data_IF_862433527483
#
_entry.id   IF_862433527483
#
_cell.length_a   1.000
_cell.length_b   1.000
_cell.length_c   1.000
_cell.angle_alpha   90.00
_cell.angle_beta   90.00
_cell.angle_gamma   90.00
#
_symmetry.space_group_name_H-M   'P 1'
#
loop_
_entity.id
_entity.type
_entity.pdbx_description
1 polymer ?
#
# COMPACT_ATOMS: atom_id res chain seq x y z
N UNK A 1 -18.81 34.08 -28.80
CA UNK A 1 -17.83 33.51 -27.96
C UNK A 1 -19.37 32.77 -26.91
N UNK A 2 -19.44 31.48 -26.56
CA UNK A 2 -20.14 30.85 -26.44
C UNK A 2 -20.13 30.29 -24.78
N UNK A 3 -21.22 30.26 -24.04
CA UNK A 3 -20.56 29.76 -22.56
C UNK A 3 -21.70 28.55 -22.65
N UNK A 4 -20.87 27.56 -21.65
CA UNK A 4 -21.39 26.12 -21.56
C UNK A 4 -21.01 25.98 -19.74
N UNK A 5 -22.17 25.96 -19.65
CA UNK A 5 -22.40 26.07 -17.51
C UNK A 5 -22.53 24.59 -17.28
N UNK A 6 -22.18 24.28 -16.42
CA UNK A 6 -22.20 22.85 -15.87
C UNK A 6 -22.52 23.30 -14.30
N UNK A 7 -23.38 21.94 -13.85
CA UNK A 7 -23.67 21.84 -12.60
C UNK A 7 -23.25 22.05 -11.37
N UNK A 8 -22.21 21.20 -11.11
CA UNK A 8 -21.23 21.21 -10.59
C UNK A 8 -19.31 20.34 -10.89
N UNK A 9 -18.61 21.09 -10.22
CA UNK A 9 -17.35 21.17 -10.51
C UNK A 9 -16.75 19.78 -11.06
N UNK A 10 -17.73 18.48 -11.02
CA UNK A 10 -17.18 17.21 -11.12
C UNK A 10 -17.95 16.61 -12.01
N UNK A 11 -19.34 17.12 -12.72
CA UNK A 11 -19.92 17.46 -14.05
C UNK A 11 -19.35 16.88 -15.22
N UNK A 12 -19.04 15.26 -15.07
CA UNK A 12 -18.69 14.71 -16.38
C UNK A 12 -19.80 14.76 -16.96
N UNK A 13 -21.09 14.39 -16.62
CA UNK A 13 -22.28 14.44 -17.23
C UNK A 13 -22.67 14.88 -18.22
N UNK A 14 -22.82 16.50 -17.55
CA UNK A 14 -23.27 18.22 -18.32
C UNK A 14 -21.62 18.64 -19.48
N UNK A 15 -20.44 18.12 -18.38
CA UNK A 15 -19.12 18.66 -19.72
C UNK A 15 -19.31 17.41 -21.10
N UNK A 16 -20.09 16.47 -20.80
CA UNK A 16 -20.12 15.17 -21.84
C UNK A 16 -21.43 15.74 -23.39
N UNK A 17 -22.20 16.28 -22.29
CA UNK A 17 -23.51 16.60 -23.02
C UNK A 17 -23.33 18.17 -23.87
N UNK A 18 -22.31 18.65 -23.40
CA UNK A 18 -22.15 20.41 -23.71
C UNK A 18 -21.50 20.05 -24.77
N UNK A 19 -20.39 19.18 -24.63
CA UNK A 19 -19.11 19.66 -25.81
C UNK A 19 -20.38 18.61 -26.94
N UNK A 20 -20.92 17.70 -26.70
CA UNK A 20 -21.38 16.93 -27.98
C UNK A 20 -22.30 17.95 -28.65
N UNK A 21 -23.18 19.18 -28.44
CA UNK A 21 -23.79 20.23 -28.28
C UNK A 21 -22.96 21.41 -29.24
N UNK A 22 -21.60 21.18 -28.91
CA UNK A 22 -20.60 22.23 -29.48
C UNK A 22 -19.95 21.72 -30.53
N UNK A 23 -19.99 20.90 -30.52
CA UNK A 23 -18.61 20.06 -31.89
C UNK A 23 -20.32 20.00 -33.10
N UNK A 24 -21.49 19.84 -32.69
CA UNK A 24 -22.49 20.04 -33.50
C UNK A 24 -22.50 20.92 -34.32
N UNK A 25 -21.80 21.98 -33.90
CA UNK A 25 -22.45 23.35 -33.83
C UNK A 25 -21.02 24.14 -34.52
N UNK A 26 -19.89 22.99 -34.46
CA UNK A 26 -18.53 23.25 -34.90
C UNK A 26 -18.31 24.64 -34.24
N UNK A 27 -18.29 24.74 -32.74
CA UNK A 27 -17.63 25.55 -32.01
C UNK A 27 -16.28 25.27 -31.92
N UNK A 28 -15.07 26.18 -32.29
CA UNK A 28 -13.72 25.89 -32.19
C UNK A 28 -13.57 26.14 -30.25
N UNK A 29 -12.60 25.12 -30.20
CA UNK A 29 -12.10 25.10 -28.71
C UNK A 29 -11.97 26.71 -28.04
N UNK A 30 -11.64 27.76 -28.68
CA UNK A 30 -10.85 28.73 -28.45
C UNK A 30 -11.72 29.64 -28.13
N UNK A 31 -13.14 29.20 -28.53
CA UNK A 31 -14.46 30.37 -28.18
C UNK A 31 -15.56 30.18 -27.41
N UNK A 32 -15.19 28.96 -26.90
CA UNK A 32 -15.68 28.41 -25.42
C UNK A 32 -15.81 28.93 -24.39
N UNK A 33 -16.28 29.19 -23.60
CA UNK A 33 -16.20 29.57 -21.88
C UNK A 33 -16.73 28.53 -21.47
N UNK A 34 -15.98 27.94 -20.17
CA UNK A 34 -16.47 27.15 -19.30
C UNK A 34 -16.57 27.69 -18.25
N UNK A 35 -18.07 27.53 -17.05
CA UNK A 35 -18.20 27.96 -16.69
C UNK A 35 -19.41 27.05 -15.39
N UNK A 36 -18.79 27.11 -14.01
CA UNK A 36 -19.91 25.54 -13.35
C UNK A 36 -20.41 26.77 -12.07
N UNK A 37 -21.65 26.10 -12.07
CA UNK A 37 -22.82 27.03 -11.85
C UNK A 37 -23.66 28.46 -12.17
N UNK A 38 -24.67 29.55 -11.77
CA UNK A 38 -24.86 30.53 -11.75
C UNK A 38 -23.49 31.51 -11.74
N UNK A 39 -22.47 31.99 -12.40
CA UNK A 39 -21.94 32.98 -12.40
C UNK A 39 -22.41 34.59 -13.29
N UNK A 40 -22.40 35.76 -13.19
CA UNK A 40 -23.15 37.04 -14.29
C UNK A 40 -21.79 36.42 -15.20
N UNK A 41 -23.04 35.68 -16.32
CA UNK A 41 -23.07 36.00 -17.78
C UNK A 41 -21.59 36.80 -17.80
N UNK A 42 -20.23 36.72 -18.83
CA UNK A 42 -20.21 37.90 -19.19
C UNK A 42 -20.70 38.54 -20.08
N UNK A 43 -20.77 40.13 -20.04
CA UNK A 43 -21.66 41.08 -20.85
C UNK A 43 -21.66 40.75 -22.13
N UNK A 44 -20.96 40.38 -22.98
CA UNK A 44 -20.87 39.90 -24.37
C UNK A 44 -21.55 38.32 -24.67
N UNK A 45 -21.23 37.77 -23.93
CA UNK A 45 -21.71 36.27 -24.21
C UNK A 45 -22.77 35.73 -24.55
N UNK A 46 -23.00 34.87 -25.95
CA UNK A 46 -24.29 34.32 -26.34
C UNK A 46 -24.48 32.62 -24.97
N UNK A 47 -25.42 32.91 -24.33
CA UNK A 47 -25.61 31.69 -23.46
C UNK A 47 -25.79 30.15 -24.33
N UNK A 48 -25.30 29.27 -24.48
CA UNK A 48 -25.36 28.23 -25.18
C UNK A 48 -26.74 26.94 -24.64
N UNK A 49 -27.91 27.60 -25.52
CA UNK A 49 -28.51 26.31 -25.43
C UNK A 49 -28.50 24.90 -26.09
N UNK A 50 -27.97 24.02 -24.64
CA UNK A 50 -28.03 22.60 -24.60
C UNK A 50 -28.87 21.87 -25.90
N UNK A 51 -28.74 21.84 -26.77
CA UNK A 51 -30.19 21.08 -27.83
C UNK A 51 -29.27 19.28 -27.29
N UNK A 52 -30.26 18.49 -26.96
CA UNK A 52 -29.76 17.12 -26.59
C UNK A 52 -30.10 16.21 -27.66
N UNK A 53 -30.19 17.20 -28.94
CA UNK A 53 -30.13 16.26 -30.28
C UNK A 53 -28.81 16.35 -31.55
N UNK A 54 -27.83 16.33 -30.65
CA UNK A 54 -26.83 16.64 -31.05
C UNK A 54 -26.27 15.04 -32.19
N UNK A 55 -25.36 14.98 -33.32
CA UNK A 55 -25.20 14.04 -33.94
C UNK A 55 -24.23 13.28 -33.27
N UNK A 56 -24.27 12.15 -33.65
CA UNK A 56 -23.19 11.20 -33.31
C UNK A 56 -21.63 11.02 -33.76
N UNK A 57 -20.79 11.06 -32.79
CA UNK A 57 -19.07 10.99 -33.21
C UNK A 57 -18.82 9.79 -32.43
N UNK A 58 -17.92 8.87 -32.92
CA UNK A 58 -16.78 8.22 -32.17
C UNK A 58 -15.40 8.53 -31.29
N UNK A 59 -15.46 8.48 -30.28
CA UNK A 59 -13.97 8.60 -29.69
C UNK A 59 -13.44 7.43 -29.28
N UNK A 60 -12.46 6.93 -28.99
CA UNK A 60 -11.25 6.53 -28.29
C UNK A 60 -12.20 6.05 -26.92
N UNK A 61 -12.60 4.89 -25.85
CA UNK A 61 -12.40 4.56 -25.23
C UNK A 61 -11.86 5.35 -24.13
N UNK A 62 -10.52 5.12 -24.45
CA UNK A 62 -9.01 6.03 -23.77
C UNK A 62 -9.39 7.61 -23.37
N UNK A 63 -9.95 7.92 -24.11
CA UNK A 63 -9.91 8.90 -24.17
C UNK A 63 -11.06 9.53 -23.11
N UNK A 64 -12.47 8.77 -22.72
CA UNK A 64 -13.61 8.75 -21.74
C UNK A 64 -13.22 8.09 -20.86
N UNK A 65 -12.19 7.18 -20.94
CA UNK A 65 -11.59 6.67 -19.42
C UNK A 65 -10.85 8.11 -18.76
N UNK A 66 -10.54 9.07 -19.51
CA UNK A 66 -8.98 9.80 -19.46
C UNK A 66 -9.99 11.10 -18.35
N UNK A 67 -10.99 11.52 -19.84
CA UNK A 67 -11.52 12.91 -19.56
C UNK A 67 -12.66 12.43 -17.92
N UNK A 68 -13.20 11.27 -17.81
CA UNK A 68 -13.53 11.04 -16.32
C UNK A 68 -12.79 11.60 -15.25
N UNK A 69 -11.58 10.94 -15.44
CA UNK A 69 -11.12 11.47 -14.29
C UNK A 69 -10.29 13.20 -14.30
N UNK A 70 -10.22 13.20 -15.66
CA UNK A 70 -9.67 14.81 -15.36
C UNK A 70 -10.47 16.03 -15.21
N UNK A 71 -12.02 15.63 -15.12
CA UNK A 71 -12.62 16.33 -15.13
C UNK A 71 -12.72 16.79 -13.50
N UNK A 72 -12.38 15.73 -12.44
CA UNK A 72 -12.45 15.76 -10.77
C UNK A 72 -11.36 16.49 -10.69
N UNK A 73 -10.00 17.38 -11.69
CA UNK A 73 -9.13 18.05 -11.35
C UNK A 73 -9.23 19.51 -11.15
N UNK A 74 -8.73 20.08 -9.79
CA UNK A 74 -9.00 21.56 -9.85
C UNK A 74 -8.81 22.60 -10.28
N UNK A 75 -8.16 22.31 -11.60
CA UNK A 75 -7.87 23.05 -12.86
C UNK A 75 -8.98 23.76 -13.05
N UNK A 76 -9.33 25.29 -13.39
CA UNK A 76 -10.42 25.63 -13.79
C UNK A 76 -10.39 25.33 -15.50
N UNK A 77 -8.94 24.97 -16.02
CA UNK A 77 -9.07 24.79 -17.48
C UNK A 77 -9.04 23.66 -18.03
N UNK A 78 -9.30 22.50 -17.54
CA UNK A 78 -9.88 20.97 -17.50
C UNK A 78 -10.71 20.89 -18.54
N UNK A 79 -11.54 21.70 -18.35
CA UNK A 79 -13.25 21.19 -19.06
C UNK A 79 -12.68 21.85 -20.80
N UNK A 80 -11.94 23.19 -20.98
CA UNK A 80 -11.42 23.81 -21.89
C UNK A 80 -10.74 22.69 -22.65
N UNK A 81 -9.40 22.23 -21.97
CA UNK A 81 -8.80 21.67 -22.11
C UNK A 81 -8.61 19.95 -23.06
N UNK A 82 -9.29 19.54 -22.00
CA UNK A 82 -10.33 18.11 -22.97
C UNK A 82 -11.80 18.01 -23.85
N UNK A 83 -11.89 19.49 -24.05
CA UNK A 83 -12.41 20.21 -25.28
C UNK A 83 -11.74 20.15 -26.85
N UNK A 84 -10.92 20.77 -26.21
CA UNK A 84 -9.72 21.25 -27.53
C UNK A 84 -8.91 19.79 -27.85
N UNK A 85 -8.75 18.41 -26.92
CA UNK A 85 -8.41 17.32 -26.84
C UNK A 85 -9.40 16.49 -27.66
N UNK A 86 -10.54 16.82 -27.42
CA UNK A 86 -11.90 16.15 -28.18
C UNK A 86 -12.01 16.73 -29.80
N UNK A 87 -11.89 18.02 -30.01
CA UNK A 87 -12.01 18.25 -31.29
C UNK A 87 -10.55 17.78 -31.97
N UNK A 88 -9.65 17.57 -31.52
CA UNK A 88 -8.26 16.81 -32.24
C UNK A 88 -8.48 15.28 -32.17
N UNK A 89 -9.22 14.70 -31.31
CA UNK A 89 -9.66 13.29 -31.58
C UNK A 89 -10.65 12.44 -32.70
N UNK A 90 -11.36 13.60 -32.93
CA UNK A 90 -12.77 13.11 -34.12
C UNK A 90 -12.03 13.70 -35.36
N UNK A 91 -11.04 14.20 -35.08
CA UNK A 91 -10.05 14.23 -36.66
C UNK A 91 -8.92 13.00 -36.81
N UNK A 92 -8.19 13.15 -35.83
CA UNK A 92 -7.13 12.01 -35.54
C UNK A 92 -7.53 10.99 -34.44
N UNK A 93 -7.96 10.00 -34.55
CA UNK A 93 -8.54 8.93 -33.10
C UNK A 93 -7.16 8.66 -32.84
N UNK A 94 -6.18 8.16 -33.65
CA UNK A 94 -4.77 7.44 -32.86
C UNK A 94 -4.02 8.55 -32.09
N UNK A 95 -4.09 10.00 -32.38
CA UNK A 95 -3.55 11.01 -31.25
C UNK A 95 -3.93 10.21 -29.74
N UNK A 96 -4.28 9.86 -29.32
CA UNK A 96 -4.62 9.11 -27.86
C UNK A 96 -3.68 8.00 -27.77
N UNK A 97 -2.79 7.60 -28.90
CA UNK A 97 -1.64 6.74 -28.73
C UNK A 97 -0.37 7.37 -28.47
N UNK A 98 -0.81 8.52 -28.67
CA UNK A 98 0.99 9.36 -29.27
C UNK A 98 0.70 9.87 -27.40
N UNK A 99 1.82 9.36 -27.09
CA UNK A 99 2.34 9.45 -25.53
C UNK A 99 3.50 11.00 -26.23
N UNK A 100 3.75 11.34 -26.86
CA UNK A 100 4.80 12.57 -26.95
C UNK A 100 4.06 13.87 -26.93
N UNK A 101 2.52 13.87 -27.39
CA UNK A 101 1.43 15.04 -27.52
C UNK A 101 1.57 16.05 -26.22
N UNK A 102 1.71 17.05 -26.56
CA UNK A 102 2.03 18.05 -25.34
C UNK A 102 0.75 18.10 -24.25
N UNK A 103 -0.51 18.30 -25.22
CA UNK A 103 -1.92 18.29 -24.74
C UNK A 103 -2.34 17.31 -23.95
N UNK A 104 -1.71 15.93 -24.52
CA UNK A 104 -2.58 14.50 -24.06
C UNK A 104 -1.49 14.30 -22.65
N UNK A 105 -0.49 14.79 -22.86
CA UNK A 105 0.58 14.76 -21.64
C UNK A 105 0.54 15.70 -20.26
N UNK A 106 -0.02 16.83 -20.95
CA UNK A 106 -1.02 17.56 -19.65
C UNK A 106 -2.43 16.72 -19.11
N UNK A 107 -3.10 16.27 -20.11
CA UNK A 107 -4.19 15.76 -19.18
C UNK A 107 -4.21 14.62 -18.38
N UNK A 108 -3.04 13.72 -18.63
CA UNK A 108 -2.63 12.77 -18.20
C UNK A 108 -2.06 13.09 -17.15
N UNK A 109 -1.11 14.11 -16.67
CA UNK A 109 -0.87 14.37 -15.48
C UNK A 109 -1.60 14.99 -14.31
N UNK A 110 -2.93 15.99 -15.21
CA UNK A 110 -3.79 16.11 -14.24
C UNK A 110 -4.85 14.56 -13.54
N UNK A 111 -5.22 14.03 -14.64
CA UNK A 111 -5.52 12.43 -14.00
C UNK A 111 -4.36 11.87 -12.77
N UNK A 112 -3.39 12.24 -13.22
CA UNK A 112 -2.40 11.24 -12.25
C UNK A 112 -2.69 11.94 -10.82
N UNK A 113 -2.52 13.26 -10.88
CA UNK A 113 -2.58 14.16 -9.83
C UNK A 113 -4.12 13.72 -9.02
N UNK A 114 -5.40 13.51 -9.51
CA UNK A 114 -6.54 13.15 -9.09
C UNK A 114 -6.07 11.86 -8.82
N UNK A 115 -5.53 10.63 -9.42
CA UNK A 115 -5.56 9.17 -8.97
C UNK A 115 -4.73 9.63 -7.76
N UNK A 116 -3.81 10.44 -7.32
CA UNK A 116 -2.69 10.74 -6.24
C UNK A 116 -3.70 10.74 -5.11
N UNK A 117 -4.76 12.00 -5.21
CA UNK A 117 -5.42 12.66 -4.01
C UNK A 117 -6.62 11.53 -3.67
N UNK A 118 -7.33 10.42 -5.02
CA UNK A 118 -7.83 9.76 -4.52
C UNK A 118 -7.52 8.34 -3.63
N UNK A 119 -5.85 8.61 -4.08
CA UNK A 119 -5.33 7.67 -3.50
C UNK A 119 -5.26 7.75 -1.48
N UNK A 120 -5.17 8.86 -1.38
CA UNK A 120 -4.44 9.55 -0.21
C UNK A 120 -6.29 9.45 0.75
N UNK A 121 -6.82 10.13 -0.19
CA UNK A 121 -8.60 9.82 0.63
C UNK A 121 -8.54 8.95 1.27
N UNK A 122 -8.29 7.19 0.46
CA UNK A 122 -8.56 6.02 0.95
C UNK A 122 -7.85 5.87 1.67
N UNK A 123 -6.35 6.35 1.93
CA UNK A 123 -5.44 5.65 2.60
C UNK A 123 -5.02 6.23 3.87
N UNK A 124 -5.70 7.66 3.72
CA UNK A 124 -5.34 8.53 5.16
C UNK A 124 -6.69 9.03 6.04
N UNK A 125 -7.81 8.54 5.53
CA UNK A 125 -9.29 9.13 6.08
C UNK A 125 -9.62 8.30 7.05
N UNK A 126 -9.78 8.68 8.20
CA UNK A 126 -9.97 8.02 9.91
C UNK A 126 -11.22 8.27 10.44
N UNK A 127 -11.93 7.81 11.28
CA UNK A 127 -13.12 7.33 11.52
C UNK A 127 -13.17 7.96 12.36
N UNK A 128 -13.36 8.88 13.45
CA UNK A 128 -14.02 9.13 14.83
C UNK A 128 -15.19 8.83 15.21
N UNK A 129 -15.07 7.79 16.35
CA UNK A 129 -16.51 7.61 16.57
C UNK A 129 -17.16 8.57 17.56
N UNK A 130 -17.95 9.17 17.40
CA UNK A 130 -19.04 9.79 18.16
C UNK A 130 -20.28 9.34 18.60
N UNK A 131 -20.47 9.08 19.91
CA UNK A 131 -22.37 9.27 20.21
C UNK A 131 -22.67 9.80 19.48
N UNK A 132 -24.24 9.07 19.12
CA UNK A 132 -25.38 9.78 19.02
C UNK A 132 -26.73 8.95 19.40
N UNK A 133 -26.88 9.61 20.59
CA UNK A 133 -27.96 8.85 21.44
C UNK A 133 -27.80 7.22 22.26
N UNK A 134 -28.29 6.26 21.57
CA UNK A 134 -28.68 5.15 21.62
C UNK A 134 -27.58 4.46 20.36
N UNK A 135 -27.26 5.13 19.29
CA UNK A 135 -26.47 4.53 18.09
C UNK A 135 -25.12 5.47 18.61
N UNK A 136 -24.11 4.61 17.63
CA UNK A 136 -22.50 5.56 16.67
C UNK A 136 -22.59 5.67 15.25
N UNK A 137 -22.08 7.12 15.42
CA UNK A 137 -21.53 7.65 14.06
C UNK A 137 -20.02 7.81 13.63
N UNK A 138 -19.94 7.46 12.74
CA UNK A 138 -18.28 7.44 12.74
C UNK A 138 -17.50 8.75 11.73
N UNK A 139 -17.14 9.53 12.22
CA UNK A 139 -16.72 11.18 11.45
C UNK A 139 -15.65 11.49 11.08
N UNK A 140 -15.21 11.49 9.62
CA UNK A 140 -13.98 12.01 9.33
C UNK A 140 -13.75 13.18 8.96
N UNK A 141 -12.78 13.67 9.35
CA UNK A 141 -12.69 15.47 8.17
C UNK A 141 -11.33 14.91 7.08
N UNK A 142 -11.65 15.33 5.62
CA UNK A 142 -10.32 15.23 4.80
C UNK A 142 -10.40 16.16 3.83
N UNK A 143 -9.35 17.19 3.30
CA UNK A 143 -9.07 18.45 2.49
C UNK A 143 -8.60 17.74 1.16
N UNK A 144 -9.27 17.59 0.47
CA UNK A 144 -9.02 17.16 -1.27
C UNK A 144 -8.12 18.24 -1.76
N UNK A 145 -7.55 18.07 -2.41
CA UNK A 145 -6.75 18.76 -3.87
C UNK A 145 -7.54 19.11 -4.86
N UNK A 146 -8.08 18.19 -4.90
CA UNK A 146 -9.66 17.87 -6.21
C UNK A 146 -10.73 17.32 -5.53
N UNK A 147 -11.56 17.64 -7.21
CA UNK A 147 -13.12 17.20 -6.19
C UNK A 147 -13.51 15.87 -6.54
N UNK A 148 -12.51 15.08 -5.71
CA UNK A 148 -12.75 13.72 -5.86
C UNK A 148 -13.57 13.05 -4.69
N UNK A 149 -14.46 13.96 -3.80
CA UNK A 149 -15.44 13.52 -3.05
C UNK A 149 -15.93 12.58 -3.29
N UNK A 150 -16.93 13.15 -4.23
CA UNK A 150 -18.43 11.89 -4.58
C UNK A 150 -18.05 11.33 -5.56
N UNK A 151 -17.12 11.10 -6.40
CA UNK A 151 -16.39 10.05 -7.00
C UNK A 151 -16.17 9.05 -6.12
N UNK A 152 -15.42 8.97 -5.01
CA UNK A 152 -14.74 8.02 -3.68
C UNK A 152 -16.22 7.71 -2.90
N UNK A 153 -17.46 8.36 -3.14
CA UNK A 153 -18.28 7.50 -2.49
C UNK A 153 -18.76 6.08 -2.13
N UNK A 154 -18.69 5.37 -3.35
CA UNK A 154 -19.27 3.81 -3.71
C UNK A 154 -18.13 3.24 -2.95
N UNK A 155 -16.27 3.54 -2.75
CA UNK A 155 -15.33 2.55 -1.98
C UNK A 155 -15.53 2.76 -0.66
N UNK A 156 -16.49 3.81 -0.14
CA UNK A 156 -16.65 4.36 1.44
C UNK A 156 -17.82 3.21 1.67
N UNK A 157 -18.74 3.19 1.11
CA UNK A 157 -20.43 2.72 1.01
C UNK A 157 -19.76 0.52 0.76
N UNK A 158 -19.06 0.82 -0.12
CA UNK A 158 -19.07 -0.68 -0.24
C UNK A 158 -18.13 -1.61 0.86
N UNK A 159 -16.90 -0.61 1.56
CA UNK A 159 -16.20 -0.94 2.54
C UNK A 159 -16.67 -0.89 3.78
N UNK A 160 -17.03 0.30 4.21
CA UNK A 160 -17.57 1.03 5.67
C UNK A 160 -19.55 0.57 5.72
N UNK A 161 -20.18 -0.29 4.56
CA UNK A 161 -21.62 -0.19 4.64
C UNK A 161 -22.17 -1.07 5.97
N UNK A 162 -21.82 -1.27 6.18
CA UNK A 162 -22.20 -1.81 8.07
C UNK A 162 -22.39 -0.86 9.25
N UNK A 163 -21.62 0.69 8.67
CA UNK A 163 -21.57 1.69 9.69
C UNK A 163 -22.24 2.69 9.28
N UNK A 164 -22.69 3.77 10.63
CA UNK A 164 -23.18 5.30 10.18
C UNK A 164 -21.93 5.83 9.96
N UNK A 165 -21.35 6.76 8.88
CA UNK A 165 -20.36 7.10 8.93
C UNK A 165 -20.72 8.67 7.82
N UNK A 166 -20.08 9.64 8.64
CA UNK A 166 -19.94 10.91 7.85
C UNK A 166 -18.65 11.74 7.57
N UNK A 167 -18.56 11.93 6.10
CA UNK A 167 -16.89 12.64 5.48
C UNK A 167 -17.06 13.84 5.23
N UNK A 168 -16.75 14.15 6.13
CA UNK A 168 -16.61 16.23 6.11
C UNK A 168 -15.61 16.73 5.57
N UNK A 169 -16.15 17.62 4.29
CA UNK A 169 -14.77 18.40 3.72
C UNK A 169 -15.23 19.49 2.94
N UNK A 170 -14.21 20.25 3.10
CA UNK A 170 -14.79 22.00 2.56
C UNK A 170 -15.90 22.26 1.77
N UNK A 171 -15.65 21.82 0.59
CA UNK A 171 -16.39 21.71 -0.58
C UNK A 171 -17.93 20.64 -0.52
N UNK A 172 -17.70 20.12 -0.05
CA UNK A 172 -19.21 18.71 -0.10
C UNK A 172 -18.84 18.03 1.02
N UNK A 173 -19.94 17.41 2.01
CA UNK A 173 -19.49 16.15 2.84
C UNK A 173 -20.90 15.12 2.35
N UNK A 174 -20.37 13.90 2.73
CA UNK A 174 -21.03 12.81 2.16
C UNK A 174 -21.64 12.01 4.03
N UNK A 175 -22.38 11.63 3.89
CA UNK A 175 -23.42 11.27 5.23
C UNK A 175 -23.78 9.78 4.53
N UNK A 176 -23.29 8.65 5.00
CA UNK A 176 -23.79 7.34 5.02
C UNK A 176 -25.09 6.46 6.04
N UNK A 177 -26.26 6.68 5.97
CA UNK A 177 -26.76 5.76 7.61
C UNK A 177 -27.11 4.40 7.55
N UNK A 178 -26.13 3.63 6.75
CA UNK A 178 -26.44 2.82 6.80
C UNK A 178 -27.43 1.90 5.61
N UNK A 179 -27.79 2.72 4.66
CA UNK A 179 -28.73 2.15 3.52
C UNK A 179 -28.67 3.29 2.48
N UNK A 180 -28.60 4.55 2.60
CA UNK A 180 -29.25 5.88 1.74
C UNK A 180 -27.71 6.23 1.81
N UNK A 181 -27.29 6.94 0.98
CA UNK A 181 -25.76 8.21 0.93
C UNK A 181 -26.66 9.15 0.08
N UNK A 182 -26.40 10.48 1.58
CA UNK A 182 -26.77 11.73 0.73
C UNK A 182 -25.68 12.60 1.12
N UNK A 183 -26.05 13.98 -0.02
CA UNK A 183 -24.55 15.13 0.35
C UNK A 183 -25.38 15.69 1.14
N UNK A 184 -24.06 16.62 2.00
CA UNK A 184 -24.59 18.17 2.23
C UNK A 184 -23.50 19.78 1.89
N UNK A 185 -23.72 20.12 2.32
CA UNK A 185 -22.85 20.95 2.11
C UNK A 185 -21.24 21.35 2.67
N UNK A 186 -20.37 21.79 2.14
CA UNK A 186 -19.06 22.08 2.61
C UNK A 186 -19.31 22.48 4.62
N UNK A 187 -18.30 21.63 5.16
CA UNK A 187 -17.96 21.39 6.16
C UNK A 187 -16.86 22.09 7.03
N UNK A 188 -16.94 23.05 8.00
CA UNK A 188 -15.79 23.36 8.44
C UNK A 188 -14.81 22.47 9.48
N UNK A 189 -13.79 22.54 9.76
CA UNK A 189 -12.77 21.78 10.65
C UNK A 189 -13.63 21.34 12.15
N UNK A 190 -14.11 22.70 12.62
CA UNK A 190 -14.61 22.64 13.63
C UNK A 190 -16.03 21.88 13.99
N UNK A 191 -16.13 21.47 12.80
CA UNK A 191 -17.60 20.76 12.97
C UNK A 191 -17.53 19.19 12.95
N UNK A 192 -16.08 18.75 12.51
CA UNK A 192 -15.98 17.52 13.00
C UNK A 192 -15.44 17.57 14.93
N UNK A 193 -15.71 16.59 15.57
CA UNK A 193 -15.12 16.29 17.11
C UNK A 193 -13.81 16.23 17.81
N UNK A 194 -13.28 17.23 18.58
CA UNK A 194 -12.52 17.58 19.34
C UNK A 194 -12.56 16.97 20.58
N UNK A 195 -11.19 16.03 21.05
CA UNK A 195 -11.07 15.41 22.25
C UNK A 195 -10.44 14.06 22.06
N UNK A 196 -9.56 13.76 22.64
CA UNK A 196 -8.69 12.15 22.36
C UNK A 196 -8.71 11.18 23.55
N UNK A 197 -9.46 10.02 23.96
CA UNK A 197 -8.86 9.50 24.81
C UNK A 197 -8.33 8.54 24.14
N UNK A 198 -7.71 8.48 23.12
CA UNK A 198 -6.72 7.07 22.56
C UNK A 198 -5.44 8.13 22.09
N UNK A 199 -4.73 9.53 23.02
CA UNK A 199 -3.87 10.08 22.85
C UNK A 199 -2.60 9.25 23.20
N UNK A 200 -2.37 8.97 24.42
CA UNK A 200 -1.27 8.48 25.14
C UNK A 200 -0.63 6.86 24.70
N UNK A 201 -1.68 6.08 24.31
CA UNK A 201 -1.22 4.64 23.54
C UNK A 201 -0.66 5.14 21.88
N UNK A 202 -1.25 6.28 20.95
CA UNK A 202 -0.61 6.73 20.09
C UNK A 202 0.32 7.65 19.98
N UNK A 203 0.63 8.39 21.18
CA UNK A 203 2.02 9.01 21.24
C UNK A 203 3.51 8.11 21.62
N UNK A 204 2.88 7.04 22.23
CA UNK A 204 3.81 5.66 22.21
C UNK A 204 4.45 5.05 21.39
N UNK A 205 3.92 4.80 20.67
CA UNK A 205 4.14 4.25 19.21
C UNK A 205 4.22 5.29 17.78
N UNK A 206 3.65 6.60 18.00
CA UNK A 206 5.05 7.17 16.92
C UNK A 206 6.12 7.23 17.42
N UNK A 207 6.16 7.85 18.95
CA UNK A 207 7.14 7.98 19.62
C UNK A 207 9.04 7.12 19.03
N UNK A 208 8.34 5.99 19.11
CA UNK A 208 9.29 4.85 19.17
C UNK A 208 9.66 4.41 17.42
N UNK A 209 9.16 5.18 16.77
CA UNK A 209 8.98 4.99 15.05
C UNK A 209 9.93 6.03 14.34
N UNK A 210 10.09 7.26 14.74
CA UNK A 210 10.58 8.22 14.45
C UNK A 210 12.01 8.47 14.40
N UNK A 211 12.74 8.18 13.16
CA UNK A 211 14.21 8.19 13.19
C UNK A 211 14.35 9.48 12.58
N UNK A 212 15.20 10.42 13.13
CA UNK A 212 15.74 11.50 13.16
C UNK A 212 16.67 11.58 11.92
N UNK A 213 17.25 10.78 11.61
CA UNK A 213 19.02 10.15 10.54
C UNK A 213 17.68 10.13 9.15
N UNK A 214 16.68 9.99 8.91
CA UNK A 214 15.41 9.74 7.92
C UNK A 214 14.99 10.94 7.73
N UNK A 215 15.10 12.64 8.16
CA UNK A 215 14.20 13.59 7.57
C UNK A 215 15.05 13.61 6.29
N UNK A 216 13.97 13.55 5.37
CA UNK A 216 14.74 14.37 3.96
C UNK A 216 13.09 15.32 3.91
N UNK A 217 13.32 16.83 4.46
CA UNK A 217 12.48 17.41 4.53
C UNK A 217 11.77 17.80 3.73
N UNK A 218 12.59 18.12 2.19
CA UNK A 218 12.06 18.49 1.22
C UNK A 218 11.09 17.11 0.75
N UNK A 219 11.09 15.97 0.78
CA UNK A 219 10.07 14.62 0.51
C UNK A 219 9.26 15.15 1.37
N UNK A 220 9.40 15.02 2.36
CA UNK A 220 8.12 14.94 3.17
C UNK A 220 7.22 16.19 3.23
N UNK A 221 8.27 17.63 2.64
CA UNK A 221 6.94 18.37 2.59
C UNK A 221 6.40 18.38 1.13
N UNK A 222 6.60 17.67 0.18
CA UNK A 222 6.32 17.26 -1.46
C UNK A 222 4.96 16.13 -0.82
N UNK A 223 5.34 15.15 -0.13
CA UNK A 223 4.21 13.89 0.28
C UNK A 223 3.35 14.39 0.91
N UNK A 224 3.41 15.07 1.90
CA UNK A 224 3.10 15.56 3.12
C UNK A 224 3.37 17.40 3.33
N UNK A 225 2.57 17.72 2.47
CA UNK A 225 2.32 19.28 2.24
C UNK A 225 1.95 19.96 3.96
N UNK A 226 2.88 21.19 4.65
CA UNK A 226 2.28 21.53 5.77
C UNK A 226 1.20 22.46 5.99
N UNK A 227 -0.15 22.14 5.30
CA UNK A 227 -1.35 22.60 5.62
C UNK A 227 -2.04 21.08 6.14
N UNK A 228 -1.76 20.11 5.60
CA UNK A 228 -2.28 18.89 6.07
C UNK A 228 -1.79 18.75 7.72
N UNK A 229 -0.88 19.84 8.05
CA UNK A 229 -0.02 19.03 9.63
C UNK A 229 -1.03 19.46 10.60
N UNK A 230 -1.99 20.68 10.59
CA UNK A 230 -2.62 20.88 12.01
C UNK A 230 -3.89 19.85 11.74
N UNK A 231 -4.27 19.09 10.81
CA UNK A 231 -4.99 18.06 11.12
C UNK A 231 -4.86 16.60 11.29
N UNK A 232 -3.29 16.22 11.95
CA UNK A 232 -2.88 15.28 12.66
C UNK A 232 -1.66 15.58 13.82
N UNK A 233 -2.28 14.79 14.68
CA UNK A 233 -1.83 14.96 16.35
C UNK A 233 -0.71 14.68 16.34
N UNK A 234 0.00 13.87 15.41
CA UNK A 234 1.81 13.78 15.51
C UNK A 234 2.41 14.82 15.05
N UNK A 235 1.68 15.92 14.16
CA UNK A 235 2.53 17.03 14.38
C UNK A 235 2.86 18.09 14.86
N UNK A 236 1.84 17.91 16.10
CA UNK A 236 2.53 19.24 17.05
C UNK A 236 3.70 18.59 17.71
N UNK A 237 4.46 17.44 17.94
CA UNK A 237 5.34 17.25 18.36
C UNK A 237 6.36 17.60 17.21
N UNK A 238 6.16 17.52 15.62
CA UNK A 238 7.39 18.11 14.93
C UNK A 238 8.02 19.28 14.90
N UNK A 239 7.63 20.45 15.69
CA UNK A 239 8.49 21.53 15.55
C UNK A 239 9.71 21.20 16.98
N UNK A 240 8.96 20.64 17.87
CA UNK A 240 10.04 20.38 18.98
C UNK A 240 11.12 18.90 18.83
N UNK A 241 10.45 18.35 17.70
CA UNK A 241 11.09 17.33 17.36
C UNK A 241 12.48 17.75 16.65
N UNK A 242 11.87 18.90 15.54
CA UNK A 242 13.05 19.38 14.50
C UNK A 242 14.28 20.29 15.35
N UNK A 243 13.22 21.00 16.55
CA UNK A 243 14.08 21.77 17.40
C UNK A 243 15.50 21.27 18.51
N UNK A 244 14.53 20.25 18.47
CA UNK A 244 15.47 18.74 19.20
C UNK A 244 16.12 18.33 18.52
N UNK A 245 16.17 17.72 17.06
CA UNK A 245 16.78 16.98 16.31
C UNK A 245 18.42 17.43 16.39
N UNK A 246 18.46 18.95 16.28
CA UNK A 246 19.76 19.74 15.85
C UNK A 246 20.67 19.02 17.32
N UNK A 247 20.15 19.73 18.15
CA UNK A 247 20.60 19.30 19.61
C UNK A 247 20.65 17.80 20.12
N UNK A 248 19.96 17.22 19.35
CA UNK A 248 20.34 15.67 19.69
C UNK A 248 20.94 14.71 18.58
N UNK A 249 21.17 15.53 17.87
CA UNK A 249 21.87 15.08 16.47
C UNK A 249 23.65 15.30 16.96
N UNK A 250 23.39 16.56 17.36
CA UNK A 250 25.00 17.09 18.17
C UNK A 250 24.99 15.88 19.03
N UNK A 251 24.08 15.66 20.35
CA UNK A 251 24.67 15.05 21.39
C UNK A 251 24.58 13.41 20.74
N UNK A 252 23.80 13.11 19.94
CA UNK A 252 24.12 11.42 19.19
C UNK A 252 25.29 11.07 18.62
N UNK A 253 25.90 11.77 17.73
CA UNK A 253 26.85 12.30 17.33
C UNK A 253 28.12 12.23 18.73
N UNK A 254 28.00 12.55 19.40
CA UNK A 254 29.06 11.98 20.81
C UNK A 254 28.39 11.00 21.25
N UNK A 255 27.50 10.23 21.37
CA UNK A 255 27.21 9.30 22.32
C UNK A 255 27.55 8.21 20.93
N UNK A 256 27.26 8.25 19.87
CA UNK A 256 27.42 7.16 18.87
C UNK A 256 28.98 6.72 18.83
N UNK A 257 29.54 7.48 19.26
CA UNK A 257 31.14 7.03 19.58
C UNK A 257 31.46 6.43 21.04
N UNK A 258 30.50 6.36 21.90
CA UNK A 258 30.17 5.75 23.34
C UNK A 258 29.43 4.70 23.04
N UNK A 259 28.08 4.22 22.28
CA UNK A 259 26.91 3.00 22.69
C UNK A 259 27.24 2.45 21.84
N UNK A 260 26.71 0.80 22.64
CA UNK A 260 26.42 -0.05 21.43
C UNK A 260 25.25 -0.45 20.51
N UNK A 261 25.07 -1.07 19.68
CA UNK A 261 24.09 -0.68 18.90
C UNK A 261 22.89 -1.77 18.78
N UNK A 262 22.50 -2.41 19.77
CA UNK A 262 21.14 -3.54 20.09
C UNK A 262 20.18 -2.64 20.50
N UNK A 263 19.86 -2.05 21.32
CA UNK A 263 18.46 -1.55 22.11
C UNK A 263 17.27 -1.44 21.96
N UNK A 264 17.12 -0.67 20.58
CA UNK A 264 15.99 -0.06 20.08
C UNK A 264 14.98 -1.19 19.02
N UNK A 265 16.17 -2.60 18.82
CA UNK A 265 15.64 -3.10 17.55
C UNK A 265 14.94 -4.24 17.91
N UNK A 266 15.46 -4.44 19.60
CA UNK A 266 14.50 -5.35 20.53
C UNK A 266 13.16 -5.10 20.73
N UNK A 267 12.83 -4.09 21.27
CA UNK A 267 11.83 -3.66 21.40
C UNK A 267 10.87 -3.49 20.27
N UNK A 268 11.32 -2.78 18.89
CA UNK A 268 10.46 -2.75 18.24
C UNK A 268 9.67 -4.46 17.48
N UNK A 269 11.10 -5.46 17.53
CA UNK A 269 10.91 -6.84 17.31
C UNK A 269 9.63 -7.11 18.13
N UNK A 270 9.87 -6.91 19.46
CA UNK A 270 8.45 -7.47 20.33
C UNK A 270 7.32 -7.31 19.50
N UNK A 271 7.52 -5.97 19.85
CA UNK A 271 6.19 -4.64 19.45
C UNK A 271 5.59 -5.73 18.12
N UNK A 272 6.41 -6.20 16.70
CA UNK A 272 5.70 -6.68 15.95
C UNK A 272 5.23 -7.94 16.16
N UNK A 273 6.05 -8.80 16.92
CA UNK A 273 5.65 -10.25 17.47
C UNK A 273 4.35 -10.03 17.92
N UNK A 274 3.78 -9.66 18.65
CA UNK A 274 3.09 -9.21 19.62
C UNK A 274 1.64 -8.99 18.51
N UNK A 275 1.93 -8.36 17.76
CA UNK A 275 1.06 -7.54 16.76
C UNK A 275 0.83 -9.19 15.88
N UNK A 276 1.68 -9.60 15.47
CA UNK A 276 1.94 -11.00 14.48
C UNK A 276 0.63 -12.33 15.25
N UNK A 277 1.12 -12.47 16.77
CA UNK A 277 0.03 -13.48 17.33
C UNK A 277 -1.27 -13.01 17.13
N UNK A 278 -2.11 -11.91 17.03
CA UNK A 278 -2.92 -11.64 16.63
C UNK A 278 -3.65 -11.73 15.61
N UNK A 279 -2.74 -12.35 14.05
CA UNK A 279 -3.09 -11.59 13.05
C UNK A 279 -4.18 -12.76 12.16
N UNK A 280 -4.80 -11.45 11.13
CA UNK A 280 -6.39 -12.31 10.35
C UNK A 280 -6.13 -11.58 9.34
N UNK A 281 -4.79 -11.14 8.56
CA UNK A 281 -4.41 -10.78 7.48
C UNK A 281 -5.38 -12.01 6.35
N UNK A 282 -5.58 -13.51 6.35
CA UNK A 282 -5.52 -14.24 5.51
C UNK A 282 -6.48 -15.19 6.23
N UNK A 283 -7.62 -16.33 5.27
CA UNK A 283 -7.68 -17.31 6.15
C UNK A 283 -7.07 -18.33 6.89
N UNK A 284 -5.88 -18.21 7.17
CA UNK A 284 -5.40 -19.40 7.29
C UNK A 284 -5.57 -18.85 8.98
N UNK A 285 -5.88 -17.83 9.77
CA UNK A 285 -5.67 -17.81 11.03
C UNK A 285 -6.77 -18.59 11.71
N UNK A 286 -7.90 -18.81 11.28
CA UNK A 286 -9.00 -19.99 11.65
C UNK A 286 -9.28 -20.94 12.17
N UNK A 287 -7.97 -21.62 11.30
CA UNK A 287 -7.86 -23.18 11.30
C UNK A 287 -6.30 -23.83 12.09
N UNK A 288 -5.61 -22.57 11.96
CA UNK A 288 -4.48 -22.80 12.76
C UNK A 288 -4.20 -22.66 13.89
N UNK A 289 -3.40 -23.63 15.18
CA UNK A 289 -3.87 -23.28 16.27
C UNK A 289 -3.18 -21.71 17.00
N UNK A 290 -1.76 -21.62 16.35
CA UNK A 290 -1.43 -20.13 16.81
C UNK A 290 -0.50 -19.26 15.50
N UNK A 291 -0.20 -18.26 15.50
CA UNK A 291 0.87 -17.55 14.71
C UNK A 291 2.17 -18.37 15.14
N UNK A 292 3.36 -18.54 13.96
CA UNK A 292 3.89 -19.44 14.28
C UNK A 292 5.64 -18.29 13.54
N UNK A 293 5.87 -17.13 14.48
CA UNK A 293 6.76 -16.13 14.15
C UNK A 293 7.97 -16.58 13.57
N UNK A 294 8.68 -15.99 13.40
CA UNK A 294 10.60 -15.95 13.15
C UNK A 294 10.75 -16.09 15.05
N UNK A 295 12.19 -17.10 14.62
CA UNK A 295 13.13 -16.80 15.68
C UNK A 295 14.65 -16.82 15.04
N UNK A 296 15.39 -16.15 16.79
CA UNK A 296 16.61 -15.94 15.97
C UNK A 296 17.07 -14.63 16.58
N UNK A 297 18.81 -14.06 16.74
CA UNK A 297 18.89 -12.79 17.30
C UNK A 297 18.21 -11.75 16.15
N UNK A 298 18.36 -10.51 16.89
CA UNK A 298 17.52 -9.36 16.09
C UNK A 298 18.55 -8.61 15.46
N UNK A 299 20.00 -9.02 15.44
CA UNK A 299 21.29 -8.51 14.31
C UNK A 299 21.79 -9.56 13.79
N UNK A 300 20.70 -10.76 13.25
CA UNK A 300 20.95 -11.94 12.52
C UNK A 300 21.67 -11.13 11.37
N UNK A 301 23.17 -11.54 10.92
CA UNK A 301 23.41 -11.41 9.34
C UNK A 301 22.88 -11.82 8.32
N UNK A 302 22.54 -13.33 8.66
CA UNK A 302 21.48 -14.03 7.98
C UNK A 302 20.21 -14.50 8.61
N UNK A 303 19.25 -14.24 7.48
CA UNK A 303 17.91 -15.08 7.54
C UNK A 303 17.61 -16.23 6.92
N UNK A 304 17.02 -17.07 7.37
CA UNK A 304 16.49 -18.10 6.55
C UNK A 304 15.01 -17.94 6.49
N UNK A 305 14.22 -18.23 5.47
CA UNK A 305 12.90 -18.45 5.42
C UNK A 305 12.36 -19.53 4.77
N UNK A 306 11.28 -20.36 5.69
CA UNK A 306 10.67 -21.64 5.09
C UNK A 306 9.28 -21.27 4.14
N UNK A 307 8.67 -22.17 3.77
CA UNK A 307 7.55 -22.06 3.19
C UNK A 307 6.32 -21.21 4.38
N UNK A 308 5.89 -22.53 5.24
CA UNK A 308 4.90 -22.14 6.92
C UNK A 308 5.52 -23.09 7.30
N UNK A 309 4.87 -23.06 8.76
CA UNK A 309 4.52 -23.87 10.14
C UNK A 309 3.85 -25.46 9.81
N UNK A 310 4.78 -26.50 9.91
CA UNK A 310 4.08 -27.51 9.68
C UNK A 310 3.10 -28.02 10.95
N UNK A 311 2.98 -29.40 11.34
CA UNK A 311 1.97 -29.81 12.44
C UNK A 311 2.36 -29.44 13.48
N UNK A 312 3.99 -30.10 13.62
CA UNK A 312 4.77 -29.60 14.94
C UNK A 312 5.12 -28.09 15.42
N UNK A 313 5.38 -27.19 14.60
CA UNK A 313 5.82 -25.62 14.69
C UNK A 313 4.15 -25.04 15.38
N UNK A 314 3.52 -25.37 14.31
CA UNK A 314 1.88 -25.02 15.02
C UNK A 314 1.38 -25.41 16.67
N UNK A 315 2.06 -26.51 16.68
CA UNK A 315 1.55 -27.02 18.14
C UNK A 315 2.75 -25.79 19.13
N UNK A 316 4.01 -26.10 18.48
CA UNK A 316 5.13 -25.41 19.43
C UNK A 316 4.82 -24.22 19.58
N UNK A 317 4.47 -23.18 18.65
CA UNK A 317 4.49 -22.06 18.27
C UNK A 317 6.02 -21.23 17.79
N UNK A 318 7.14 -22.36 17.46
CA UNK A 318 8.08 -22.21 16.57
C UNK A 318 8.33 -22.68 15.73
N UNK A 319 9.44 -21.69 14.91
CA UNK A 319 9.63 -22.39 12.96
C UNK A 319 10.60 -23.23 13.30
N UNK A 320 10.87 -24.53 12.36
CA UNK A 320 11.54 -25.64 12.16
C UNK A 320 11.95 -26.23 13.31
N UNK A 321 10.82 -26.69 14.07
CA UNK A 321 11.00 -27.77 15.22
C UNK A 321 10.70 -29.28 14.67
N UNK A 322 10.09 -29.72 13.47
CA UNK A 322 9.74 -30.95 13.26
C UNK A 322 10.37 -31.67 12.41
N UNK A 323 10.47 -32.37 11.70
CA UNK A 323 11.20 -33.44 10.95
C UNK A 323 12.31 -32.68 9.94
N UNK A 324 11.28 -31.43 9.03
CA UNK A 324 12.36 -30.93 8.40
C UNK A 324 13.34 -30.44 8.97
N UNK A 325 12.76 -29.57 9.98
CA UNK A 325 13.74 -28.62 10.99
C UNK A 325 14.65 -29.19 11.22
N UNK A 326 14.76 -30.77 11.78
CA UNK A 326 15.94 -30.92 11.75
C UNK A 326 16.94 -31.80 10.82
N UNK A 327 15.95 -32.11 9.26
CA UNK A 327 17.48 -31.93 8.27
C UNK A 327 17.96 -30.59 8.15
N UNK A 328 17.02 -29.20 8.48
CA UNK A 328 17.77 -28.15 8.06
C UNK A 328 18.98 -28.39 9.23
N UNK A 329 18.88 -28.25 10.36
CA UNK A 329 20.03 -28.04 11.68
C UNK A 329 21.08 -28.55 10.97
N UNK A 330 20.53 -30.54 10.68
CA UNK A 330 21.85 -30.64 10.19
C UNK A 330 22.72 -30.33 8.95
N UNK A 331 22.07 -30.08 8.30
CA UNK A 331 22.60 -29.48 6.74
C UNK A 331 23.39 -27.82 7.13
N UNK A 332 22.63 -27.15 8.41
CA UNK A 332 23.30 -26.06 8.87
C UNK A 332 25.03 -26.51 9.81
N UNK A 333 24.61 -27.32 10.58
CA UNK A 333 26.08 -28.00 11.20
C UNK A 333 27.01 -28.34 10.15
N UNK A 334 26.59 -29.15 9.26
CA UNK A 334 27.77 -29.69 8.23
C UNK A 334 27.84 -28.50 7.58
N UNK A 335 27.19 -27.57 7.42
CA UNK A 335 27.82 -26.39 6.51
C UNK A 335 28.69 -25.44 7.76
N UNK A 336 28.80 -25.60 8.80
CA UNK A 336 29.62 -24.98 9.78
C UNK A 336 29.06 -23.56 10.19
N UNK A 337 27.53 -23.48 9.48
CA UNK A 337 26.86 -22.35 10.52
C UNK A 337 26.30 -22.32 11.42
N UNK A 338 26.59 -21.34 12.70
CA UNK A 338 25.95 -21.76 14.02
C UNK A 338 24.52 -20.96 13.36
N UNK A 339 23.34 -22.13 14.05
CA UNK A 339 22.27 -21.60 14.14
C UNK A 339 21.83 -20.91 15.03
N UNK A 340 22.32 -20.14 16.24
CA UNK A 340 21.76 -19.59 17.14
C UNK A 340 22.48 -17.74 16.75
N UNK A 341 23.23 -18.15 15.33
CA UNK A 341 23.24 -16.71 14.41
C UNK A 341 22.64 -16.03 13.49
N UNK A 342 21.65 -17.14 13.64
CA UNK A 342 20.37 -16.87 12.22
C UNK A 342 19.22 -16.97 12.90
N UNK A 343 18.79 -16.10 12.13
CA UNK A 343 17.16 -15.92 12.21
C UNK A 343 16.52 -16.25 11.30
N UNK A 344 15.41 -17.45 11.92
CA UNK A 344 14.87 -18.61 10.85
C UNK A 344 13.19 -17.80 10.78
N UNK A 345 12.62 -17.80 10.10
CA UNK A 345 11.19 -17.98 9.47
C UNK A 345 10.44 -18.45 8.38
N UNK A 346 9.02 -17.99 8.49
CA UNK A 346 8.65 -18.97 7.25
C UNK A 346 7.59 -17.87 6.69
N UNK A 347 7.79 -17.90 5.09
CA UNK A 347 6.71 -17.06 4.18
C UNK A 347 5.62 -16.78 4.87
N UNK A 348 4.72 -18.20 5.43
CA UNK A 348 3.27 -17.79 6.60
C UNK A 348 4.06 -18.54 7.26
N UNK A 349 2.91 -17.09 8.33
CA UNK A 349 3.29 -17.89 9.55
C UNK A 349 2.14 -18.74 10.18
N UNK A 350 1.20 -18.98 9.49
CA UNK A 350 -0.02 -20.04 9.99
C UNK A 350 0.04 -20.83 9.13
N UNK A 351 -0.20 -22.29 9.95
CA UNK A 351 -0.39 -23.85 9.21
C UNK A 351 -1.47 -24.03 8.34
N UNK A 352 -1.41 -23.89 7.07
CA UNK A 352 -2.14 -24.36 5.88
C UNK A 352 -2.90 -26.23 5.82
N UNK A 353 -3.17 -26.92 6.08
CA UNK A 353 -3.50 -27.89 6.80
C UNK A 353 -5.24 -29.02 6.20
N UNK A 354 -4.92 -29.96 5.18
CA UNK A 354 -6.29 -30.51 5.21
C UNK A 354 -6.37 -31.71 6.52
N UNK A 355 -7.60 -31.66 7.34
CA UNK A 355 -8.04 -32.61 8.13
C UNK A 355 -7.84 -34.15 7.50
N UNK A 356 -7.48 -35.08 7.70
CA UNK A 356 -7.79 -36.68 7.53
C UNK A 356 -7.88 -37.34 8.63
N UNK A 357 -8.62 -37.79 9.09
CA UNK A 357 -9.19 -38.02 10.61
C UNK A 357 -8.19 -37.76 11.79
N UNK A 358 -7.50 -38.43 12.47
CA UNK A 358 -6.91 -37.64 13.42
C UNK A 358 -5.43 -36.81 12.73
N UNK A 359 -4.82 -36.85 11.95
CA UNK A 359 -3.93 -36.05 10.97
C UNK A 359 -4.20 -34.47 10.42
N UNK A 360 -3.24 -33.95 10.86
CA UNK A 360 -3.15 -32.30 9.89
C UNK A 360 -2.34 -32.66 8.72
N UNK A 361 -2.62 -33.06 7.22
CA UNK A 361 -1.90 -32.96 6.04
C UNK A 361 -1.56 -31.76 5.43
N UNK A 362 -0.23 -31.23 5.54
CA UNK A 362 0.42 -30.20 5.31
C UNK A 362 -0.47 -30.11 4.04
N UNK A 363 -0.91 -28.58 3.19
CA UNK A 363 -1.17 -28.38 2.31
C UNK A 363 -0.77 -27.02 2.24
N UNK A 364 -0.09 -26.73 0.75
CA UNK A 364 0.90 -25.60 0.01
C UNK A 364 -0.39 -24.11 0.57
N UNK A 365 0.67 -23.28 0.87
CA UNK A 365 0.05 -21.92 0.56
C UNK A 365 -0.61 -21.04 -0.88
N UNK A 366 -1.21 -20.72 -1.45
CA UNK A 366 -1.37 -20.29 -2.63
C UNK A 366 -1.11 -18.74 -2.29
N UNK A 367 -1.14 -18.16 -3.56
CA UNK A 367 -0.66 -16.77 -3.92
C UNK A 367 -1.14 -16.06 -3.16
N UNK A 368 -2.69 -15.44 -2.57
CA UNK A 368 -3.57 -15.05 -2.40
C UNK A 368 -2.73 -14.83 -0.86
N UNK A 369 -2.63 -15.96 -0.15
CA UNK A 369 -2.19 -16.33 1.22
C UNK A 369 -0.53 -15.61 1.44
N UNK A 370 -0.08 -16.17 0.79
CA UNK A 370 1.49 -15.48 0.58
C UNK A 370 1.87 -14.18 0.50
N UNK A 371 0.99 -13.69 -0.43
CA UNK A 371 1.28 -12.36 -0.67
C UNK A 371 0.58 -11.33 0.38
N UNK A 372 -0.81 -12.44 1.39
CA UNK A 372 -0.92 -11.90 2.08
C UNK A 372 0.10 -11.43 3.76
N UNK A 373 0.42 -12.51 3.64
CA UNK A 373 1.54 -12.94 4.67
C UNK A 373 3.22 -11.94 4.70
N UNK A 374 3.31 -11.80 2.99
CA UNK A 374 4.42 -10.97 2.89
C UNK A 374 4.77 -9.72 4.39
N UNK A 375 3.77 -9.02 3.82
CA UNK A 375 3.57 -8.09 4.94
C UNK A 375 4.94 -8.51 6.18
N UNK A 376 4.42 -9.41 6.58
CA UNK A 376 5.45 -9.62 8.00
C UNK A 376 7.08 -9.65 8.04
N UNK A 377 6.81 -10.64 6.99
CA UNK A 377 8.82 -10.47 6.62
C UNK A 377 9.60 -8.97 5.95
N UNK A 378 8.40 -8.64 5.12
CA UNK A 378 8.93 -7.44 5.38
C UNK A 378 9.46 -6.59 6.24
N UNK A 379 8.76 -6.75 7.06
CA UNK A 379 8.83 -6.26 8.53
C UNK A 379 10.11 -6.52 9.05
N UNK A 380 9.91 -8.51 9.56
CA UNK A 380 11.01 -8.45 9.81
C UNK A 380 12.23 -8.49 9.29
N UNK A 381 12.45 -8.36 8.12
CA UNK A 381 13.51 -8.21 7.26
C UNK A 381 14.02 -6.60 7.32
N UNK A 382 12.96 -5.68 7.31
CA UNK A 382 13.49 -4.36 8.35
C UNK A 382 13.75 -4.25 8.99
N UNK A 383 13.53 -4.81 10.51
CA UNK A 383 14.14 -4.71 11.81
C UNK A 383 15.44 -5.20 11.53
N UNK A 384 15.46 -6.23 10.94
CA UNK A 384 16.86 -7.45 11.45
C UNK A 384 17.86 -6.96 10.25
N UNK A 385 17.42 -6.18 8.93
CA UNK A 385 18.42 -6.51 7.97
C UNK A 385 19.48 -7.15 7.56
N UNK A 386 19.13 -8.24 7.81
CA UNK A 386 20.25 -9.27 7.18
C UNK A 386 20.69 -9.52 6.08
N UNK A 387 22.59 -9.10 5.83
CA UNK A 387 23.28 -9.45 4.80
C UNK A 387 22.79 -10.08 3.88
N UNK A 388 22.21 -11.39 4.06
CA UNK A 388 21.70 -12.63 3.46
C UNK A 388 20.67 -13.12 4.04
N UNK A 389 19.33 -13.12 3.02
CA UNK A 389 18.61 -14.03 3.00
C UNK A 389 18.02 -15.37 1.98
N UNK A 390 18.15 -16.25 2.69
CA UNK A 390 18.42 -17.74 2.14
C UNK A 390 16.67 -18.09 1.86
N UNK A 391 16.06 -18.56 0.44
CA UNK A 391 14.89 -18.79 0.26
C UNK A 391 15.13 -20.59 0.24
N UNK A 392 14.32 -21.06 1.76
CA UNK A 392 13.78 -22.58 1.35
C UNK A 392 12.53 -23.09 0.42
N UNK A 393 12.83 -23.55 -0.80
CA UNK A 393 11.92 -23.85 -2.23
C UNK A 393 11.00 -22.48 -2.50
N UNK A 394 10.39 -22.50 -3.49
CA UNK A 394 9.42 -21.61 -4.23
C UNK A 394 8.66 -20.69 -3.80
N UNK A 395 7.91 -21.53 -2.12
CA UNK A 395 7.08 -20.26 -1.75
C UNK A 395 7.62 -19.58 -1.09
N UNK A 396 8.71 -19.62 0.09
CA UNK A 396 9.63 -18.36 0.34
C UNK A 396 10.73 -17.72 -0.86
N UNK A 397 11.12 -18.07 -1.79
CA UNK A 397 11.36 -17.52 -2.78
C UNK A 397 10.40 -16.32 -3.39
N UNK A 398 9.30 -16.41 -3.65
CA UNK A 398 8.05 -15.99 -4.31
C UNK A 398 7.85 -14.58 -2.85
N UNK A 399 7.95 -15.06 -1.97
CA UNK A 399 7.46 -14.14 -0.74
C UNK A 399 8.35 -12.83 -0.96
N UNK A 400 9.75 -13.30 -1.14
CA UNK A 400 10.74 -12.71 -0.96
C UNK A 400 11.04 -11.75 -2.40
N UNK A 401 11.14 -12.09 -3.54
CA UNK A 401 10.80 -11.80 -4.99
C UNK A 401 9.44 -11.09 -5.52
N UNK A 402 8.13 -11.16 -4.64
CA UNK A 402 7.24 -10.56 -4.89
C UNK A 402 6.32 -11.77 -6.76
N UNK A 403 7.76 -12.51 -6.93
CA UNK A 403 6.99 -13.46 -8.13
C UNK A 403 7.20 -14.56 -8.03
N UNK A 404 6.95 -15.74 -9.05
CA UNK A 404 6.52 -17.22 -9.18
C UNK A 404 8.45 -17.15 -9.45
N UNK A 405 8.99 -18.34 -8.95
CA UNK A 405 10.34 -18.88 -9.21
C UNK A 405 10.24 -20.16 -9.44
N UNK A 406 11.00 -20.47 -10.41
CA UNK A 406 11.87 -21.91 -10.91
C UNK A 406 12.49 -22.46 -9.67
N UNK A 407 12.87 -23.02 -9.02
CA UNK A 407 13.77 -23.01 -8.26
C UNK A 407 15.14 -23.87 -9.01
N UNK A 408 14.96 -24.60 -9.95
CA UNK A 408 16.17 -25.24 -10.80
C UNK A 408 16.42 -24.43 -11.28
N UNK A 409 16.35 -23.06 -12.00
CA UNK A 409 16.99 -21.97 -12.74
C UNK A 409 17.88 -20.91 -11.66
N UNK A 410 16.87 -21.12 -10.10
CA UNK A 410 17.86 -19.70 -9.78
C UNK A 410 18.46 -20.30 -8.75
N UNK A 411 18.44 -21.64 -7.91
CA UNK A 411 18.86 -22.51 -7.04
C UNK A 411 19.97 -22.15 -7.24
N UNK A 412 21.48 -21.81 -6.14
CA UNK A 412 22.89 -21.18 -6.28
C UNK A 412 23.39 -20.02 -6.93
N UNK A 413 22.42 -18.74 -7.14
CA UNK A 413 22.57 -18.02 -7.55
C UNK A 413 22.20 -17.00 -6.48
N UNK A 414 22.94 -15.79 -6.26
CA UNK A 414 22.90 -13.91 -5.53
C UNK A 414 21.67 -13.44 -6.30
N UNK A 415 20.73 -12.94 -5.43
CA UNK A 415 19.74 -12.36 -6.00
C UNK A 415 19.49 -11.03 -5.56
N UNK A 416 19.12 -9.85 -6.19
CA UNK A 416 19.29 -8.62 -5.29
C UNK A 416 17.79 -8.40 -4.85
N UNK A 417 17.48 -7.98 -3.62
CA UNK A 417 16.01 -7.83 -3.48
C UNK A 417 16.37 -6.23 -2.75
N UNK A 418 14.64 -6.01 -2.64
CA UNK A 418 13.96 -4.56 -2.99
C UNK A 418 14.34 -3.94 -1.74
N UNK A 419 14.82 -4.64 -0.46
CA UNK A 419 15.48 -3.74 0.45
C UNK A 419 16.97 -3.70 0.64
N UNK A 420 18.01 -3.58 -0.77
CA UNK A 420 19.33 -4.00 -0.53
C UNK A 420 20.07 -5.10 -0.69
N UNK A 421 19.47 -5.65 0.63
CA UNK A 421 19.83 -7.66 0.99
C UNK A 421 20.19 -8.33 -0.32
N UNK A 422 21.32 -9.45 0.02
CA UNK A 422 21.46 -10.62 -1.00
C UNK A 422 20.11 -11.57 -0.71
N UNK A 423 19.54 -11.97 -1.73
CA UNK A 423 18.79 -13.10 -1.42
C UNK A 423 19.53 -14.95 -1.86
N UNK A 424 18.87 -15.58 -1.20
CA UNK A 424 19.64 -16.66 -1.92
C UNK A 424 19.00 -17.75 -1.90
N UNK A 425 18.79 -18.63 -3.09
CA UNK A 425 17.07 -19.87 -3.62
C UNK A 425 18.04 -20.97 -3.22
N UNK A 426 17.40 -21.92 -2.30
CA UNK A 426 17.59 -23.42 -2.63
C UNK A 426 16.43 -24.14 -2.27
N UNK A 427 16.86 -25.58 -2.40
CA UNK A 427 15.55 -26.30 -2.21
C UNK A 427 15.27 -26.31 -0.59
N UNK A 428 13.64 -26.81 -0.78
CA UNK A 428 13.24 -26.88 0.86
C UNK A 428 13.79 -28.41 1.77
N UNK A 429 13.87 -28.38 2.65
CA UNK A 429 14.70 -29.63 3.87
C UNK A 429 13.67 -30.82 3.16
N UNK A 430 12.27 -30.32 3.35
CA UNK A 430 11.22 -31.28 3.36
C UNK A 430 11.03 -32.18 1.48
N UNK A 431 11.63 -31.41 0.63
CA UNK A 431 11.94 -31.98 -0.35
C UNK A 431 12.76 -33.66 -0.36
N UNK A 432 13.77 -33.47 0.66
CA UNK A 432 14.60 -34.78 0.90
C UNK A 432 14.15 -35.61 1.18
N UNK A 433 13.33 -35.17 2.59
CA UNK A 433 12.08 -36.25 3.39
C UNK A 433 11.12 -36.94 2.22
N UNK A 434 11.31 -36.73 1.21
CA UNK A 434 10.38 -37.42 0.14
C UNK A 434 10.82 -37.51 -0.85
N UNK A 435 12.39 -37.83 -1.47
CA UNK A 435 12.92 -38.54 -1.76
C UNK A 435 13.09 -40.22 -1.96
N UNK A 436 12.38 -41.26 -2.58
CA UNK A 436 12.42 -42.16 -2.89
C UNK A 436 13.77 -43.29 -2.50
N UNK A 437 14.70 -42.67 -3.05
CA UNK A 437 16.47 -42.95 -3.18
C UNK A 437 16.83 -42.49 -2.32
N UNK A 438 17.48 -43.61 -1.41
CA UNK A 438 18.04 -43.09 -0.19
C UNK A 438 19.50 -42.26 -0.80
N UNK A 439 20.72 -42.71 -1.65
CA UNK A 439 21.41 -42.29 -2.53
C UNK A 439 21.15 -40.81 -3.13
N UNK A 440 19.84 -40.61 -3.65
CA UNK A 440 19.71 -39.49 -4.53
C UNK A 440 19.30 -38.62 -3.33
N UNK A 441 18.80 -38.53 -2.01
CA UNK A 441 18.65 -37.68 -0.81
C UNK A 441 19.87 -37.39 -0.33
N UNK A 442 20.87 -38.22 -0.14
CA UNK A 442 22.39 -38.34 0.74
C UNK A 442 23.01 -37.55 -0.37
N UNK A 443 22.92 -37.44 -1.60
CA UNK A 443 23.17 -36.25 -3.14
C UNK A 443 22.67 -35.26 -3.04
N UNK A 444 21.70 -35.18 -2.79
CA UNK A 444 21.09 -33.90 -2.60
C UNK A 444 20.95 -33.15 -0.96
N UNK A 445 20.70 -33.65 -0.43
CA UNK A 445 21.65 -33.17 1.36
C UNK A 445 22.99 -33.32 0.95
N UNK A 446 23.69 -33.25 0.66
CA UNK A 446 25.20 -32.74 0.07
C UNK A 446 25.32 -31.51 -0.58
N UNK A 447 24.43 -31.23 -1.38
CA UNK A 447 23.92 -29.99 -2.58
C UNK A 447 23.25 -29.04 -1.22
N UNK A 448 22.33 -29.18 -0.82
CA UNK A 448 21.78 -28.45 -0.03
C UNK A 448 22.93 -27.61 0.83
N UNK A 449 23.46 -28.60 1.85
CA UNK A 449 24.58 -28.24 2.38
C UNK A 449 25.88 -26.96 2.11
N UNK A 450 25.91 -27.62 0.30
CA UNK A 450 26.94 -26.84 -0.47
C UNK A 450 26.17 -25.19 -0.66
N UNK A 451 25.10 -25.36 -0.91
CA UNK A 451 23.90 -23.99 -0.91
C UNK A 451 24.33 -23.03 0.31
N UNK A 452 24.22 -23.64 1.14
CA UNK A 452 24.38 -22.84 2.71
C UNK A 452 25.38 -22.53 2.99
N UNK A 453 26.51 -23.60 2.39
CA UNK A 453 27.93 -23.00 2.54
C UNK A 453 28.34 -21.23 1.64
N UNK A 454 27.81 -21.77 0.56
CA UNK A 454 28.18 -20.49 -0.63
C UNK A 454 27.66 -19.55 -0.14
N UNK A 455 25.76 -19.63 0.31
CA UNK A 455 25.33 -18.41 1.15
C UNK A 455 26.21 -17.59 2.24
N UNK A 456 26.48 -18.15 2.73
CA UNK A 456 27.01 -18.14 3.97
C UNK A 456 28.69 -17.09 3.60
N UNK A 457 29.19 -17.88 2.31
CA UNK A 457 30.33 -16.85 1.97
C UNK A 457 30.33 -15.97 1.32
N UNK A 458 28.84 -15.40 1.28
CA UNK A 458 28.98 -13.85 0.69
C UNK A 458 28.91 -12.81 2.00
N UNK A 459 28.58 -13.33 3.17
CA UNK A 459 28.43 -12.24 4.32
C UNK A 459 30.20 -12.08 5.01
N UNK A 460 30.58 -12.90 4.60
CA UNK A 460 32.67 -12.81 5.04
C UNK A 460 32.83 -11.54 4.03
#
# INVERSE_FOLDING_TARGET
>A
MRVATLAADDDFEGWRDAARSLIAERVPAADVVWQVGQQPTDLFGDEAILDTGAPAFRVPRGFVDLAKTVVLHADPSRFALLYAMLERLIVQPRLIDDKADPALRRLEEMAKAVRRDVHKMRAFLRFREVPEGETTRFVAWFEPDHHIVRANAPFFVDRFGSMRWSILTPDVSLFWDGATLSEGPGATKADAPDGDPVEDVWKTYYASIFNPARLKPGAMLKEMPRKYWKNMPETALVPALIAGAQAREAQMIEQSRAAPLGGNSDGAWAALRDEASACRRCPLWQPATQTVFGEGPVDAEMMVVGEQPGDQEDLAGRPFVGPAGQVFDRAMAAAEIDRTRVYVTNAVKHFKFEPRGKRRIHSKPVAGEIDACRWWIEHERGIIRPKMTIALGATAARSLLGRTVTIVRERGRVVPLADGGAGWITVHPSYLLRLPDKAQAEDEFARFVEDLRQAAAQIA
#
